data_IF_518873316311
#
_entry.id   IF_518873316311
#
_cell.length_a   1.000
_cell.length_b   1.000
_cell.length_c   1.000
_cell.angle_alpha   90.00
_cell.angle_beta   90.00
_cell.angle_gamma   90.00
#
_symmetry.space_group_name_H-M   'P 1'
#
loop_
_entity.id
_entity.type
_entity.pdbx_description
1 polymer ?
#
# COMPACT_ATOMS: atom_id res chain seq x y z
N UNK A 1 9.20 -27.86 12.00
CA UNK A 1 7.57 -27.85 12.77
C UNK A 1 7.44 -26.77 12.71
N UNK A 2 5.84 -26.37 12.74
CA UNK A 2 4.93 -25.19 12.58
C UNK A 2 5.17 -24.25 13.65
N UNK A 3 5.09 -25.02 15.02
CA UNK A 3 5.47 -24.50 16.09
C UNK A 3 6.37 -23.83 16.49
N UNK A 4 8.03 -23.86 16.31
CA UNK A 4 8.97 -23.16 15.92
C UNK A 4 9.13 -22.46 15.01
N UNK A 5 8.47 -22.32 14.17
CA UNK A 5 8.73 -21.74 12.20
C UNK A 5 8.08 -20.39 13.40
N UNK A 6 6.92 -20.60 13.42
CA UNK A 6 5.67 -19.55 14.32
C UNK A 6 5.66 -18.79 15.34
N UNK A 7 6.76 -19.07 16.24
CA UNK A 7 7.29 -18.63 17.20
C UNK A 7 8.45 -17.06 16.46
N UNK A 8 9.34 -17.95 15.76
CA UNK A 8 10.46 -17.19 15.13
C UNK A 8 10.02 -15.93 13.98
N UNK A 9 8.98 -16.39 13.36
CA UNK A 9 8.21 -15.84 12.08
C UNK A 9 7.65 -14.28 12.58
N UNK A 10 6.68 -14.35 13.68
CA UNK A 10 6.02 -13.93 14.13
C UNK A 10 6.61 -12.89 15.37
N UNK A 11 8.04 -13.37 15.92
CA UNK A 11 8.73 -12.10 17.07
C UNK A 11 9.24 -11.55 15.80
N UNK A 12 9.61 -12.24 15.06
CA UNK A 12 11.27 -11.66 14.26
C UNK A 12 10.59 -10.15 13.41
N UNK A 13 11.39 -9.85 13.02
CA UNK A 13 11.25 -8.55 12.25
C UNK A 13 11.65 -8.86 10.15
N UNK A 14 11.62 -10.36 9.97
CA UNK A 14 11.68 -10.33 8.64
C UNK A 14 10.41 -10.61 7.83
N UNK A 15 10.66 -9.43 6.78
CA UNK A 15 9.32 -9.64 6.01
C UNK A 15 9.37 -10.87 4.83
N UNK A 16 8.47 -11.48 4.94
CA UNK A 16 8.43 -12.60 4.04
C UNK A 16 7.44 -12.41 2.80
N UNK A 17 8.31 -12.74 1.96
CA UNK A 17 6.63 -12.17 0.60
C UNK A 17 7.02 -13.75 0.04
N UNK A 18 5.95 -13.57 -0.91
CA UNK A 18 5.94 -14.89 -1.74
C UNK A 18 6.23 -14.81 -3.37
N UNK A 19 6.56 -15.20 -4.03
CA UNK A 19 7.37 -15.39 -5.00
C UNK A 19 6.27 -15.67 -6.30
N UNK A 20 5.12 -15.73 -5.43
CA UNK A 20 3.75 -16.12 -6.60
C UNK A 20 2.54 -15.69 -6.26
N UNK A 21 1.03 -15.84 -6.02
CA UNK A 21 0.10 -15.23 -5.75
C UNK A 21 -0.30 -15.22 -4.42
N UNK A 22 0.61 -15.61 -3.43
CA UNK A 22 0.28 -15.69 -1.60
C UNK A 22 -0.76 -16.95 -1.58
N UNK A 23 -0.74 -17.76 -2.65
CA UNK A 23 -1.49 -18.91 -2.21
C UNK A 23 -1.17 -20.37 -2.59
N UNK A 24 0.11 -20.23 -2.08
CA UNK A 24 1.14 -21.99 -2.20
C UNK A 24 0.53 -22.71 -1.11
N UNK A 25 0.37 -23.94 -1.55
CA UNK A 25 0.69 -25.31 -0.47
C UNK A 25 1.33 -25.17 0.52
N UNK A 26 1.26 -25.67 1.23
CA UNK A 26 2.14 -25.88 2.22
C UNK A 26 2.22 -26.94 3.24
N UNK A 27 2.51 -28.30 2.42
CA UNK A 27 2.96 -29.34 3.06
C UNK A 27 3.76 -29.75 3.46
N UNK A 28 4.34 -31.02 4.00
CA UNK A 28 5.52 -31.63 4.79
C UNK A 28 6.63 -31.10 3.99
N UNK A 29 6.78 -30.99 2.48
CA UNK A 29 7.59 -31.65 1.52
C UNK A 29 7.81 -30.02 1.59
N UNK A 30 6.81 -29.30 0.69
CA UNK A 30 6.65 -27.51 0.06
C UNK A 30 6.70 -26.94 1.32
N UNK A 31 6.34 -26.74 2.91
CA UNK A 31 6.37 -25.56 3.82
C UNK A 31 7.97 -24.99 3.47
N UNK A 32 9.35 -25.61 3.19
CA UNK A 32 10.11 -24.40 2.88
C UNK A 32 10.14 -23.83 1.70
N UNK A 33 9.58 -23.85 1.05
CA UNK A 33 9.06 -23.12 -0.37
C UNK A 33 8.96 -21.78 -0.25
N UNK A 34 8.06 -21.53 0.84
CA UNK A 34 6.87 -20.25 0.98
C UNK A 34 6.72 -20.03 2.15
N UNK A 35 8.02 -19.44 3.12
CA UNK A 35 7.88 -19.02 4.43
C UNK A 35 6.62 -18.17 4.42
N UNK A 36 6.00 -17.16 3.64
CA UNK A 36 4.74 -16.33 3.62
C UNK A 36 3.40 -16.74 3.80
N UNK A 37 3.52 -17.74 3.08
CA UNK A 37 2.10 -18.63 2.99
C UNK A 37 2.08 -19.38 3.81
N UNK A 38 3.41 -19.80 4.33
CA UNK A 38 3.26 -21.03 5.58
C UNK A 38 3.01 -20.02 7.04
N UNK A 39 3.55 -18.49 7.28
CA UNK A 39 3.11 -17.86 8.33
C UNK A 39 1.52 -17.72 8.35
N UNK A 40 1.08 -17.02 6.59
CA UNK A 40 -0.63 -16.99 6.74
C UNK A 40 -1.21 -18.17 7.35
N UNK A 41 -1.19 -19.46 6.56
CA UNK A 41 -1.58 -20.61 6.91
C UNK A 41 -1.68 -20.67 8.57
N UNK A 42 -0.31 -20.53 9.31
CA UNK A 42 -0.29 -20.61 11.00
C UNK A 42 -1.53 -19.66 11.78
N UNK A 43 -1.75 -18.69 11.17
CA UNK A 43 -2.37 -17.95 11.80
C UNK A 43 -3.81 -17.82 11.32
N UNK A 44 -4.09 -18.67 9.99
CA UNK A 44 -5.64 -18.96 9.43
C UNK A 44 -5.68 -20.39 10.80
N UNK A 45 -4.77 -20.98 10.85
CA UNK A 45 -4.98 -21.96 11.98
C UNK A 45 -5.12 -21.90 13.50
N UNK A 46 -5.20 -20.65 13.66
CA UNK A 46 -5.54 -19.98 15.40
C UNK A 46 -3.88 -19.85 15.91
N UNK A 47 -2.91 -20.53 15.67
CA UNK A 47 -2.05 -19.74 16.16
C UNK A 47 -1.76 -18.26 16.73
N UNK A 48 -1.02 -18.19 17.80
CA UNK A 48 -1.00 -16.62 18.42
C UNK A 48 0.09 -16.69 19.22
N UNK A 49 1.07 -15.83 19.76
CA UNK A 49 1.91 -15.04 20.27
C UNK A 49 1.30 -14.78 21.74
N UNK A 50 1.19 -16.23 22.50
CA UNK A 50 0.70 -16.15 23.99
C UNK A 50 0.29 -14.85 24.37
N UNK A 51 -1.00 -15.03 24.36
CA UNK A 51 -2.25 -14.58 25.79
C UNK A 51 -2.03 -12.85 25.95
N UNK A 52 -2.13 -12.05 25.07
CA UNK A 52 -2.71 -11.04 25.94
C UNK A 52 -4.45 -11.07 25.14
N UNK A 53 -5.34 -11.38 26.10
CA UNK A 53 -6.54 -11.04 25.75
C UNK A 53 -6.63 -9.57 25.29
N UNK A 54 -6.94 -9.47 23.99
CA UNK A 54 -7.34 -8.60 23.17
C UNK A 54 -8.80 -8.63 22.85
N UNK A 55 -10.03 -7.69 23.50
CA UNK A 55 -11.34 -8.09 23.73
C UNK A 55 -11.86 -8.04 22.14
N UNK A 56 -12.97 -9.08 21.59
CA UNK A 56 -13.72 -8.98 21.23
C UNK A 56 -13.95 -8.01 20.46
N UNK A 57 -14.28 -8.16 18.67
CA UNK A 57 -15.32 -7.83 17.88
C UNK A 57 -14.86 -8.95 16.56
N UNK A 58 -15.57 -9.30 16.31
CA UNK A 58 -16.86 -9.55 15.57
C UNK A 58 -16.63 -10.54 14.63
N UNK A 59 -16.85 -11.54 14.57
CA UNK A 59 -17.51 -12.72 13.83
C UNK A 59 -18.77 -11.99 12.56
N UNK A 60 -18.35 -12.74 11.82
CA UNK A 60 -19.45 -13.04 10.45
C UNK A 60 -17.85 -14.26 9.96
N UNK A 61 -18.65 -15.68 10.26
CA UNK A 61 -19.68 -16.48 9.65
C UNK A 61 -19.27 -16.67 8.28
N UNK A 62 -19.11 -18.08 7.61
CA UNK A 62 -18.79 -18.36 6.29
C UNK A 62 -20.52 -19.08 6.41
N UNK A 63 -21.04 -19.44 5.14
CA UNK A 63 -21.55 -20.17 4.63
C UNK A 63 -21.16 -21.13 3.36
N UNK A 64 -21.52 -22.83 3.97
CA UNK A 64 -21.31 -23.93 2.93
C UNK A 64 -22.78 -24.12 2.35
N UNK A 65 -23.01 -24.44 1.37
CA UNK A 65 -23.71 -25.33 0.27
C UNK A 65 -23.26 -25.39 -1.12
N UNK A 66 -23.59 -25.95 -1.85
CA UNK A 66 -23.23 -27.62 -2.46
C UNK A 66 -23.68 -27.53 -3.74
N UNK A 67 -22.86 -28.61 -4.58
CA UNK A 67 -23.26 -29.13 -5.56
C UNK A 67 -23.01 -28.60 -6.98
N UNK A 68 -22.60 -29.37 -7.90
CA UNK A 68 -22.68 -29.81 -9.21
C UNK A 68 -21.70 -29.04 -10.59
N UNK A 69 -21.11 -30.06 -11.08
CA UNK A 69 -20.32 -30.29 -12.64
C UNK A 69 -20.16 -29.26 -13.55
N UNK A 70 -19.20 -29.25 -14.44
CA UNK A 70 -18.95 -29.30 -15.46
C UNK A 70 -18.22 -28.26 -16.40
N UNK A 71 -16.84 -28.84 -16.89
CA UNK A 71 -15.79 -27.83 -17.52
C UNK A 71 -16.11 -27.15 -18.71
N UNK A 72 -16.03 -25.78 -18.96
CA UNK A 72 -16.05 -25.44 -20.54
C UNK A 72 -14.36 -24.14 -20.37
N UNK A 73 -14.09 -23.91 -21.14
CA UNK A 73 -12.73 -23.24 -21.43
C UNK A 73 -13.12 -21.54 -21.82
N UNK A 74 -12.42 -20.60 -21.46
CA UNK A 74 -12.89 -19.24 -21.63
C UNK A 74 -11.32 -18.62 -21.09
N UNK A 75 -10.57 -18.49 -21.92
CA UNK A 75 -9.39 -17.20 -21.97
C UNK A 75 -9.77 -15.80 -21.42
N UNK A 76 -9.66 -15.46 -20.39
CA UNK A 76 -9.66 -14.26 -19.67
C UNK A 76 -8.03 -14.13 -18.85
N UNK A 77 -7.54 -12.95 -19.88
CA UNK A 77 -6.79 -11.54 -18.85
C UNK A 77 -7.25 -11.00 -17.53
N UNK A 78 -6.97 -12.02 -16.76
CA UNK A 78 -6.88 -11.11 -15.45
C UNK A 78 -6.15 -9.86 -14.72
N UNK A 79 -6.36 -9.17 -15.27
CA UNK A 79 -6.16 -7.67 -14.60
C UNK A 79 -6.94 -7.86 -13.44
N UNK A 80 -6.28 -7.51 -12.07
CA UNK A 80 -6.93 -7.03 -11.11
C UNK A 80 -7.79 -6.30 -11.09
N UNK A 81 -8.76 -6.72 -10.85
CA UNK A 81 -10.13 -5.83 -10.79
C UNK A 81 -10.30 -5.96 -9.15
N UNK A 82 -9.40 -4.88 -8.36
CA UNK A 82 -10.13 -4.41 -7.13
C UNK A 82 -11.13 -3.81 -7.55
N UNK A 83 -12.28 -4.62 -6.70
CA UNK A 83 -13.43 -4.22 -6.58
C UNK A 83 -13.92 -3.35 -4.94
N UNK A 84 -13.36 -1.80 -5.19
CA UNK A 84 -13.72 -0.77 -4.79
C UNK A 84 -14.78 -0.26 -5.39
N UNK A 85 -15.82 -0.66 -4.76
CA UNK A 85 -17.05 0.05 -5.87
C UNK A 85 -17.05 1.43 -6.07
N UNK A 86 -17.44 1.83 -7.32
CA UNK A 86 -18.02 2.89 -7.74
C UNK A 86 -17.69 4.22 -7.27
N UNK A 87 -18.82 4.08 -5.92
CA UNK A 87 -18.34 5.34 -4.82
C UNK A 87 -17.25 5.61 -4.38
N UNK A 88 -16.25 5.05 -4.09
CA UNK A 88 -14.99 5.02 -3.34
C UNK A 88 -14.28 5.62 -4.02
N UNK A 89 -14.40 5.24 -5.68
CA UNK A 89 -13.27 5.52 -6.63
C UNK A 89 -13.94 7.22 -7.34
N UNK A 90 -15.21 7.13 -7.16
CA UNK A 90 -15.73 8.83 -7.21
C UNK A 90 -15.15 9.76 -5.97
N UNK A 91 -15.00 9.46 -4.98
CA UNK A 91 -14.95 9.98 -3.81
C UNK A 91 -13.08 10.59 -3.87
N UNK A 92 -12.57 9.03 -4.05
CA UNK A 92 -11.22 9.51 -4.26
C UNK A 92 -10.32 10.60 -5.80
N UNK A 93 -11.63 10.60 -6.82
CA UNK A 93 -11.26 11.58 -7.70
C UNK A 93 -11.37 12.91 -7.33
N UNK A 94 -12.53 13.10 -6.86
CA UNK A 94 -13.06 14.24 -5.98
C UNK A 94 -12.10 15.13 -4.97
N UNK A 95 -11.56 14.16 -4.50
CA UNK A 95 -10.27 14.68 -3.55
C UNK A 95 -9.27 14.90 -4.19
N UNK A 96 -8.60 14.06 -5.36
CA UNK A 96 -7.68 14.14 -5.91
C UNK A 96 -7.64 15.85 -7.26
N UNK A 97 -9.16 15.90 -7.38
CA UNK A 97 -9.38 17.40 -8.42
C UNK A 97 -9.16 18.35 -6.84
N UNK A 98 -9.80 18.08 -6.06
CA UNK A 98 -9.84 19.16 -4.48
C UNK A 98 -7.79 19.41 -4.30
N UNK A 99 -7.29 18.90 -4.24
CA UNK A 99 -5.94 19.15 -3.69
C UNK A 99 -4.96 19.52 -4.83
N UNK A 100 -5.45 19.25 -5.61
CA UNK A 100 -4.11 19.72 -7.17
C UNK A 100 -3.39 20.99 -7.26
N UNK A 101 -2.43 20.59 -6.88
CA UNK A 101 -1.37 22.01 -6.83
C UNK A 101 -1.51 23.21 -7.71
N UNK A 102 -1.84 24.70 -7.81
CA UNK A 102 -1.84 25.58 -8.58
C UNK A 102 -0.79 25.41 -9.24
N UNK A 103 -0.71 25.79 -10.16
CA UNK A 103 0.86 26.26 -11.04
C UNK A 103 1.39 27.57 -10.48
N UNK A 104 3.10 27.08 -10.38
CA UNK A 104 3.70 28.39 -9.91
C UNK A 104 4.48 28.72 -10.85
N UNK A 105 4.40 29.99 -10.79
CA UNK A 105 5.65 30.74 -12.22
C UNK A 105 6.85 31.08 -10.95
N UNK A 106 8.17 30.68 -12.16
CA UNK A 106 9.15 31.56 -11.34
C UNK A 106 9.35 32.74 -11.36
N UNK A 107 8.43 33.93 -11.81
CA UNK A 107 8.30 35.00 -11.47
C UNK A 107 9.24 36.01 -12.53
N UNK A 108 9.81 35.80 -13.51
CA UNK A 108 11.19 36.43 -13.93
C UNK A 108 10.69 37.85 -14.13
N UNK A 109 12.16 39.03 -13.78
CA UNK A 109 12.06 40.26 -13.83
C UNK A 109 12.15 40.60 -15.27
N UNK A 110 11.34 40.93 -16.29
CA UNK A 110 11.91 41.38 -17.88
C UNK A 110 12.87 42.65 -17.16
N UNK A 111 12.64 43.46 -16.39
CA UNK A 111 13.83 44.71 -15.91
C UNK A 111 15.11 44.02 -15.80
N UNK A 112 15.87 43.00 -15.55
CA UNK A 112 17.09 42.78 -15.52
C UNK A 112 17.74 42.38 -16.53
N UNK A 113 19.02 42.31 -16.69
CA UNK A 113 19.57 41.29 -17.42
C UNK A 113 19.08 39.74 -17.55
N UNK A 114 19.46 39.29 -18.54
CA UNK A 114 19.38 38.05 -18.52
C UNK A 114 20.63 37.54 -18.23
N UNK A 115 21.04 36.47 -17.08
CA UNK A 115 22.07 36.37 -16.72
C UNK A 115 22.32 34.95 -15.85
N UNK A 116 23.30 33.85 -16.13
CA UNK A 116 23.32 32.42 -15.42
C UNK A 116 23.07 32.82 -13.84
N UNK A 117 23.57 33.93 -13.32
CA UNK A 117 22.79 33.85 -11.75
C UNK A 117 21.38 34.39 -11.13
N UNK A 118 21.20 34.97 -12.21
CA UNK A 118 19.39 35.74 -12.39
C UNK A 118 18.85 34.33 -12.83
N UNK A 119 18.93 33.48 -13.25
CA UNK A 119 18.27 32.30 -13.89
C UNK A 119 18.26 31.38 -12.73
N UNK A 120 19.56 30.76 -11.68
CA UNK A 120 19.79 30.26 -10.65
C UNK A 120 19.16 30.54 -9.76
N UNK A 121 19.06 31.73 -9.43
CA UNK A 121 18.28 32.32 -8.41
C UNK A 121 16.40 31.79 -8.71
N UNK A 122 16.27 32.51 -9.72
CA UNK A 122 14.84 32.27 -10.52
C UNK A 122 14.36 30.73 -10.02
N UNK A 123 14.99 30.12 -10.36
CA UNK A 123 14.76 28.75 -10.17
C UNK A 123 15.00 28.06 -8.78
N UNK A 124 16.09 28.82 -8.02
CA UNK A 124 16.13 28.21 -6.81
C UNK A 124 14.48 28.96 -5.85
N UNK A 125 14.32 29.85 -6.00
CA UNK A 125 12.85 30.59 -5.36
C UNK A 125 11.60 29.88 -6.41
N UNK A 126 11.73 29.41 -7.14
CA UNK A 126 10.20 28.32 -8.03
C UNK A 126 10.47 27.10 -7.13
N UNK A 127 11.73 26.69 -6.69
CA UNK A 127 11.94 25.33 -6.12
C UNK A 127 10.98 25.39 -4.79
N UNK A 128 11.98 26.37 -4.59
CA UNK A 128 11.13 26.29 -2.93
C UNK A 128 9.56 26.66 -2.42
N UNK A 129 8.86 27.12 -3.39
CA UNK A 129 7.56 27.96 -3.93
C UNK A 129 6.84 26.23 -3.97
N UNK A 130 7.51 25.63 -4.97
CA UNK A 130 7.07 24.62 -5.37
C UNK A 130 6.81 23.05 -4.16
N UNK A 131 7.57 23.26 -3.54
CA UNK A 131 8.20 22.48 -2.14
C UNK A 131 7.17 22.68 -1.08
N UNK A 132 6.72 23.46 -1.20
CA UNK A 132 5.52 24.17 0.16
C UNK A 132 4.40 23.65 -0.91
N UNK A 133 3.70 23.80 -2.02
CA UNK A 133 2.92 22.58 -2.93
C UNK A 133 2.89 21.45 -2.59
N UNK A 134 4.20 20.77 -3.10
CA UNK A 134 4.10 19.59 -3.12
C UNK A 134 3.68 18.85 -1.47
N UNK A 135 4.59 19.56 -0.48
CA UNK A 135 3.66 19.22 0.97
C UNK A 135 2.55 19.32 1.10
N UNK A 136 1.64 20.19 1.21
CA UNK A 136 0.56 20.54 1.20
C UNK A 136 -0.48 19.45 0.16
N UNK A 137 0.19 19.53 -1.30
CA UNK A 137 -0.68 18.42 -1.99
C UNK A 137 -0.81 16.80 -1.04
N UNK A 138 0.71 16.68 -0.88
CA UNK A 138 1.03 15.52 0.03
C UNK A 138 0.36 15.16 1.15
N UNK A 139 -0.06 16.07 1.68
CA UNK A 139 -0.88 15.92 2.82
C UNK A 139 -2.39 16.05 2.51
N UNK A 140 -2.55 16.47 1.64
CA UNK A 140 -4.17 16.27 1.02
C UNK A 140 -4.30 14.61 1.01
N UNK A 141 -3.37 14.48 0.33
CA UNK A 141 -3.63 13.19 -0.49
C UNK A 141 -4.23 11.51 0.87
N UNK A 142 -5.35 10.99 0.40
CA UNK A 142 -6.25 9.95 1.52
C UNK A 142 -5.00 8.95 1.95
N UNK A 143 -4.94 8.43 3.24
CA UNK A 143 -4.25 7.66 3.83
C UNK A 143 -2.41 8.23 4.08
N UNK A 144 -2.34 9.56 3.49
CA UNK A 144 -0.75 10.08 3.97
C UNK A 144 -0.55 10.42 5.41
N UNK A 145 -1.52 11.31 6.14
CA UNK A 145 -1.29 11.46 7.50
C UNK A 145 -1.38 10.25 8.42
N UNK A 146 -1.85 9.08 7.62
CA UNK A 146 -1.80 7.42 8.82
C UNK A 146 -0.14 7.18 8.74
N UNK A 147 0.50 7.51 7.54
CA UNK A 147 2.33 7.03 7.83
C UNK A 147 2.71 7.56 9.23
N UNK A 148 3.53 6.92 9.62
CA UNK A 148 4.49 7.41 10.50
C UNK A 148 5.37 8.94 9.57
N UNK A 149 6.09 9.33 10.83
CA UNK A 149 6.44 11.17 10.18
C UNK A 149 7.82 11.19 9.36
N UNK A 150 8.50 9.45 10.09
CA UNK A 150 9.82 9.03 9.14
C UNK A 150 9.01 8.88 7.70
N UNK A 151 8.10 8.17 7.46
CA UNK A 151 8.22 7.57 6.14
C UNK A 151 7.21 8.79 5.21
N UNK A 152 6.44 9.71 5.97
CA UNK A 152 5.96 10.88 5.12
C UNK A 152 7.12 11.68 4.48
N UNK A 153 8.13 11.94 5.76
CA UNK A 153 9.74 12.56 5.04
C UNK A 153 9.97 11.94 4.12
N UNK A 154 10.10 10.55 4.23
CA UNK A 154 10.71 9.93 2.67
C UNK A 154 9.89 9.95 1.86
N UNK A 155 8.71 10.22 1.46
CA UNK A 155 7.66 10.38 -0.04
C UNK A 155 8.03 11.50 -0.08
N UNK A 156 7.83 12.67 0.46
CA UNK A 156 8.14 13.49 0.19
C UNK A 156 9.37 13.98 -0.46
#
# INVERSE_FOLDING_TARGET
SCKVFFKRAAEGKQKYLCASINDCTIDKLLRKNCPSCRLKRCFAAGMTLGARKLKKIGQMRAPEDGQGQGPAEAELSVSPKYDLGFHTQSMFLNILEAIEPEVVNAGHDYGQPDSAASLLTSLNELGERQLVKVVKWAKGMPGFRSLYVDDQMTVI
#
